data_IF_389806838282
#
_entry.id   IF_389806838282
#
_cell.length_a   1.000
_cell.length_b   1.000
_cell.length_c   1.000
_cell.angle_alpha   90.00
_cell.angle_beta   90.00
_cell.angle_gamma   90.00
#
_symmetry.space_group_name_H-M   'P 1'
#
loop_
_entity.id
_entity.type
_entity.pdbx_description
1 polymer ?
#
# COMPACT_ATOMS: atom_id res chain seq x y z
N UNK A 1 35.64 59.34 -41.02
CA UNK A 1 35.52 57.55 -40.98
C UNK A 1 35.00 57.31 -39.38
N UNK A 2 35.68 58.40 -38.36
CA UNK A 2 35.28 57.52 -37.24
C UNK A 2 33.75 57.92 -36.71
N UNK A 3 33.22 58.78 -37.35
CA UNK A 3 31.74 58.91 -36.58
C UNK A 3 30.63 57.42 -37.40
N UNK A 4 31.32 57.43 -38.12
CA UNK A 4 30.12 56.61 -38.65
C UNK A 4 30.07 54.76 -38.47
N UNK A 5 31.89 54.40 -37.92
CA UNK A 5 31.71 53.53 -36.86
C UNK A 5 31.45 53.71 -35.53
N UNK A 6 31.22 54.41 -34.83
CA UNK A 6 30.67 54.89 -33.57
C UNK A 6 29.33 54.63 -33.67
N UNK A 7 28.52 54.91 -34.61
CA UNK A 7 27.15 54.97 -34.67
C UNK A 7 26.85 53.41 -35.43
N UNK A 8 27.20 52.68 -35.79
CA UNK A 8 27.13 51.51 -36.31
C UNK A 8 27.63 50.36 -35.08
N UNK A 9 28.81 51.04 -34.41
CA UNK A 9 28.75 50.10 -32.88
C UNK A 9 27.43 50.34 -31.93
N UNK A 10 26.70 51.72 -31.84
CA UNK A 10 26.12 51.44 -30.70
C UNK A 10 24.76 51.10 -31.54
N UNK A 11 24.73 50.99 -32.46
CA UNK A 11 23.04 50.42 -33.11
C UNK A 11 23.62 49.06 -32.84
N UNK A 12 24.44 47.94 -33.31
CA UNK A 12 24.46 46.66 -33.20
C UNK A 12 24.24 46.60 -31.55
N UNK A 13 24.84 47.22 -30.82
CA UNK A 13 24.85 47.17 -29.12
C UNK A 13 23.84 47.52 -28.29
N UNK A 14 22.88 48.50 -29.26
CA UNK A 14 21.59 48.51 -28.78
C UNK A 14 20.25 47.38 -29.04
N UNK A 15 20.38 46.91 -30.26
CA UNK A 15 20.38 45.93 -30.90
C UNK A 15 20.54 44.28 -30.23
N UNK A 16 21.62 44.08 -29.77
CA UNK A 16 21.82 42.75 -29.20
C UNK A 16 21.33 43.08 -27.32
N UNK A 17 21.67 44.16 -27.32
CA UNK A 17 20.91 44.73 -25.04
C UNK A 17 19.42 44.26 -25.81
N UNK A 18 18.79 44.66 -26.87
CA UNK A 18 17.17 44.32 -26.73
C UNK A 18 17.44 43.15 -26.80
N UNK A 19 17.55 41.96 -27.81
CA UNK A 19 17.58 40.83 -28.07
C UNK A 19 17.91 40.20 -26.86
N UNK A 20 18.63 40.24 -25.79
CA UNK A 20 19.19 39.69 -24.30
C UNK A 20 17.83 39.93 -23.66
N UNK A 21 17.78 40.78 -23.86
CA UNK A 21 16.38 41.75 -22.46
C UNK A 21 14.82 41.13 -22.95
N UNK A 22 14.69 40.57 -24.15
CA UNK A 22 13.17 39.93 -24.84
C UNK A 22 13.89 38.46 -24.61
N UNK A 23 15.04 37.47 -24.79
CA UNK A 23 15.75 36.51 -24.60
C UNK A 23 15.36 36.08 -22.74
N UNK A 24 15.39 37.13 -22.33
CA UNK A 24 15.41 36.67 -20.94
C UNK A 24 14.05 37.44 -20.36
N UNK A 25 13.67 38.21 -20.69
CA UNK A 25 11.66 38.34 -20.53
C UNK A 25 11.42 36.80 -21.09
N UNK A 26 11.36 36.28 -22.15
CA UNK A 26 10.28 34.81 -22.56
C UNK A 26 11.07 33.63 -21.46
N UNK A 27 12.29 33.76 -21.03
CA UNK A 27 12.90 33.08 -20.72
C UNK A 27 12.13 32.76 -19.00
N UNK A 28 11.63 34.02 -17.77
CA UNK A 28 11.62 34.38 -16.67
C UNK A 28 10.00 33.96 -17.05
N UNK A 29 9.48 34.47 -18.05
CA UNK A 29 7.99 33.90 -18.27
C UNK A 29 7.62 32.47 -18.29
N UNK A 30 8.53 31.68 -18.93
CA UNK A 30 8.49 30.27 -19.11
C UNK A 30 8.77 29.17 -17.95
N UNK A 31 9.98 29.77 -17.24
CA UNK A 31 10.08 29.70 -15.98
C UNK A 31 9.26 29.95 -14.75
N UNK A 32 8.75 31.06 -15.21
CA UNK A 32 7.27 31.45 -14.11
C UNK A 32 6.04 30.35 -14.16
N UNK A 33 5.56 30.26 -15.70
CA UNK A 33 4.66 29.30 -15.59
C UNK A 33 5.14 27.73 -15.06
N UNK A 34 6.19 27.54 -15.37
CA UNK A 34 6.50 25.89 -15.05
C UNK A 34 6.27 25.64 -13.79
N UNK A 35 6.92 26.94 -12.94
CA UNK A 35 6.97 26.62 -11.59
C UNK A 35 5.77 27.11 -10.98
N UNK A 36 4.58 27.66 -11.43
CA UNK A 36 3.34 27.88 -11.29
C UNK A 36 2.27 26.76 -11.71
N UNK A 37 2.92 25.70 -12.88
CA UNK A 37 2.21 24.54 -13.29
C UNK A 37 2.76 23.33 -12.28
N UNK A 38 4.10 23.77 -11.89
CA UNK A 38 4.69 22.33 -10.91
C UNK A 38 3.69 22.32 -9.34
N UNK A 39 3.53 23.76 -9.15
CA UNK A 39 2.96 23.94 -7.79
C UNK A 39 1.60 23.47 -7.89
N UNK A 40 0.85 24.17 -8.92
CA UNK A 40 -0.68 23.74 -8.76
C UNK A 40 -1.33 21.89 -8.75
N UNK A 41 -0.09 21.49 -9.63
CA UNK A 41 0.04 20.24 -9.69
C UNK A 41 0.03 19.57 -8.17
N UNK A 42 1.21 20.41 -7.50
CA UNK A 42 1.64 19.26 -6.37
C UNK A 42 0.56 19.53 -5.12
N UNK A 43 0.40 20.74 -5.12
CA UNK A 43 -0.97 21.16 -4.53
C UNK A 43 -2.30 20.64 -4.88
N UNK A 44 -2.84 19.72 -5.66
CA UNK A 44 -3.71 19.45 -6.17
C UNK A 44 -3.47 17.65 -5.55
N UNK A 45 -2.47 17.42 -6.18
CA UNK A 45 -1.87 15.54 -5.90
C UNK A 45 -2.42 15.76 -4.37
N UNK A 46 -1.67 16.58 -3.17
CA UNK A 46 -1.56 16.89 -2.46
C UNK A 46 -2.81 16.78 -1.87
N UNK A 47 -4.06 17.73 -2.09
CA UNK A 47 -5.22 17.89 -1.87
C UNK A 47 -6.62 16.31 -2.18
N UNK A 48 -6.12 16.42 -3.68
CA UNK A 48 -6.66 14.77 -3.74
C UNK A 48 -6.05 13.24 -2.87
N UNK A 49 -4.84 13.44 -1.97
CA UNK A 49 -4.38 12.57 -1.21
C UNK A 49 -4.66 12.51 -0.04
N UNK A 50 -5.08 13.60 0.46
CA UNK A 50 -5.90 14.13 1.97
C UNK A 50 -6.95 13.75 2.08
N UNK A 51 -7.90 13.84 0.66
CA UNK A 51 -9.46 13.49 0.36
C UNK A 51 -9.51 11.62 0.45
N UNK A 52 -8.73 10.86 -0.50
CA UNK A 52 -8.00 9.57 -0.43
C UNK A 52 -8.22 9.15 1.29
N UNK A 53 -6.98 9.54 1.78
CA UNK A 53 -6.67 9.31 3.07
C UNK A 53 -7.77 9.50 4.67
N UNK A 54 -8.93 11.02 3.99
CA UNK A 54 -10.18 11.12 4.65
C UNK A 54 -11.04 9.52 4.54
N UNK A 55 -11.26 9.71 3.42
CA UNK A 55 -12.41 8.46 2.96
C UNK A 55 -11.78 6.95 3.39
N UNK A 56 -10.54 7.66 3.17
CA UNK A 56 -10.04 5.16 4.16
C UNK A 56 -10.30 5.68 5.30
N UNK A 57 -10.37 6.44 6.42
CA UNK A 57 -10.38 6.54 7.41
C UNK A 57 -11.95 6.03 7.79
N UNK A 58 -12.95 7.13 7.15
CA UNK A 58 -14.43 7.04 7.37
C UNK A 58 -14.95 5.71 6.84
N UNK A 59 -14.50 4.97 5.47
CA UNK A 59 -14.55 3.18 5.65
C UNK A 59 -13.89 2.49 6.29
N UNK A 60 -13.04 2.82 7.05
CA UNK A 60 -12.53 1.64 8.39
C UNK A 60 -12.91 1.67 9.35
N UNK A 61 -13.36 2.56 9.83
CA UNK A 61 -14.25 3.00 11.21
C UNK A 61 -15.19 1.75 11.00
N UNK A 62 -16.03 1.83 9.71
CA UNK A 62 -17.31 0.89 9.45
C UNK A 62 -16.29 -0.66 9.16
N UNK A 63 -15.24 -0.97 8.88
CA UNK A 63 -14.87 -2.29 8.94
C UNK A 63 -14.38 -2.58 10.30
N UNK A 64 -13.32 -1.62 11.35
CA UNK A 64 -13.35 -2.29 12.66
C UNK A 64 -14.66 -2.46 13.48
N UNK A 65 -15.52 -1.70 13.08
CA UNK A 65 -17.15 -2.03 14.36
C UNK A 65 -17.25 -3.81 13.34
N UNK A 66 -17.37 -3.75 12.14
CA UNK A 66 -17.68 -5.29 11.45
C UNK A 66 -16.72 -6.27 12.05
N UNK A 67 -15.46 -6.02 12.10
CA UNK A 67 -14.57 -6.65 12.58
C UNK A 67 -14.70 -6.93 14.37
N UNK A 68 -14.73 -5.90 14.94
CA UNK A 68 -15.31 -6.40 16.62
C UNK A 68 -16.53 -7.14 16.85
N UNK A 69 -17.39 -7.04 16.00
CA UNK A 69 -18.29 -7.97 16.12
C UNK A 69 -18.78 -9.33 15.62
N UNK A 70 -17.75 -9.92 14.71
CA UNK A 70 -17.87 -11.11 13.98
C UNK A 70 -17.29 -12.14 15.34
N UNK A 71 -16.71 -11.68 16.39
CA UNK A 71 -16.85 -12.80 17.40
C UNK A 71 -17.61 -12.99 18.49
N UNK A 72 -18.54 -12.34 18.37
CA UNK A 72 -19.86 -12.45 19.39
C UNK A 72 -21.08 -12.57 18.65
N UNK A 73 -21.75 -13.70 19.19
CA UNK A 73 -22.36 -14.75 18.96
C UNK A 73 -24.20 -13.71 18.99
N UNK A 74 -24.33 -12.59 19.86
CA UNK A 74 -25.27 -11.84 19.83
C UNK A 74 -25.76 -10.50 19.09
N UNK A 75 -24.21 -10.10 18.09
CA UNK A 75 -24.31 -9.15 16.84
C UNK A 75 -24.44 -9.97 15.94
N UNK A 76 -24.64 -11.48 15.65
CA UNK A 76 -24.99 -11.56 14.04
C UNK A 76 -25.78 -11.40 12.73
N UNK A 77 -27.18 -11.15 13.37
CA UNK A 77 -28.22 -10.67 13.13
C UNK A 77 -28.23 -9.07 12.09
N UNK A 78 -27.19 -8.41 12.86
CA UNK A 78 -26.38 -7.13 12.38
C UNK A 78 -25.09 -7.36 11.70
N UNK A 79 -24.46 -8.37 11.89
CA UNK A 79 -22.95 -8.44 11.07
C UNK A 79 -23.09 -8.56 9.39
N UNK A 80 -24.32 -9.23 8.84
CA UNK A 80 -24.52 -8.87 7.75
C UNK A 80 -24.82 -7.67 6.98
N UNK A 81 -25.61 -7.00 7.58
CA UNK A 81 -25.72 -5.53 7.23
C UNK A 81 -24.28 -4.69 7.49
N UNK A 82 -23.66 -4.98 8.52
CA UNK A 82 -22.39 -4.02 8.73
C UNK A 82 -21.58 -4.24 7.62
N UNK A 83 -21.42 -5.58 7.20
CA UNK A 83 -20.22 -6.14 5.73
C UNK A 83 -20.74 -5.61 4.75
N UNK A 84 -22.10 -5.48 4.54
CA UNK A 84 -22.92 -4.65 3.11
C UNK A 84 -22.32 -3.40 2.82
N UNK A 85 -22.40 -2.72 4.66
CA UNK A 85 -22.03 -1.24 4.47
C UNK A 85 -20.55 -1.30 4.09
N UNK A 86 -20.15 -2.02 4.87
CA UNK A 86 -18.48 -2.04 4.69
C UNK A 86 -17.65 -1.96 2.98
N UNK A 87 -18.44 -2.69 2.55
CA UNK A 87 -18.37 -3.39 0.79
C UNK A 87 -18.94 -1.58 0.20
N UNK A 88 -20.03 -1.53 0.16
CA UNK A 88 -20.67 0.04 -0.16
C UNK A 88 -19.54 0.98 0.40
N UNK A 89 -18.82 1.09 1.14
CA UNK A 89 -18.29 2.77 1.51
C UNK A 89 -17.03 2.46 1.00
N UNK A 90 -16.39 1.08 0.63
CA UNK A 90 -14.94 0.86 -0.09
C UNK A 90 -15.21 0.84 -1.48
N UNK A 91 -16.07 0.84 -1.68
CA UNK A 91 -16.16 1.00 -3.17
C UNK A 91 -16.60 2.53 -3.59
N UNK A 92 -17.23 3.30 -3.03
CA UNK A 92 -17.74 4.60 -2.70
C UNK A 92 -16.19 5.07 -2.67
N UNK A 93 -15.29 5.04 -1.57
CA UNK A 93 -14.07 5.68 -1.74
C UNK A 93 -13.38 5.14 -2.91
N UNK A 94 -13.44 4.26 -3.14
CA UNK A 94 -12.70 3.66 -4.71
C UNK A 94 -13.01 4.68 -5.46
N UNK A 95 -14.17 4.46 -6.02
CA UNK A 95 -14.92 5.30 -7.32
C UNK A 95 -14.08 7.05 -7.16
N UNK A 96 -14.38 7.68 -5.95
CA UNK A 96 -14.16 9.04 -5.81
C UNK A 96 -12.30 9.16 -5.58
N UNK A 97 -11.92 8.02 -5.85
CA UNK A 97 -10.21 8.12 -4.98
C UNK A 97 -9.65 7.09 -6.04
N UNK A 98 -9.67 6.59 -7.66
CA UNK A 98 -9.16 5.74 -8.36
C UNK A 98 -7.71 6.22 -8.67
N UNK A 99 -7.34 7.07 -8.49
CA UNK A 99 -6.23 7.97 -8.66
C UNK A 99 -5.26 7.86 -7.73
N UNK A 100 -5.77 7.76 -6.44
CA UNK A 100 -4.88 7.53 -5.38
C UNK A 100 -4.02 6.61 -5.37
N UNK A 101 -2.66 6.93 -4.22
CA UNK A 101 -2.06 5.77 -3.41
C UNK A 101 -2.65 4.87 -3.05
N UNK A 102 -4.19 5.53 -2.29
CA UNK A 102 -5.08 4.58 -1.17
C UNK A 102 -5.43 3.42 -2.55
N UNK A 103 -5.98 3.66 -3.83
CA UNK A 103 -6.71 2.91 -4.66
C UNK A 103 -6.73 1.49 -4.50
N UNK A 104 -5.51 0.66 -4.28
CA UNK A 104 -5.62 -0.48 -3.80
C UNK A 104 -5.74 -1.13 -2.36
N UNK A 105 -5.61 0.05 -1.74
CA UNK A 105 -6.25 -0.40 -0.57
C UNK A 105 -7.41 -0.41 -0.16
N UNK A 106 -8.41 0.59 -1.47
CA UNK A 106 -10.03 0.14 -0.57
C UNK A 106 -10.44 -0.92 -1.68
N UNK A 107 -9.75 -1.26 -2.61
CA UNK A 107 -10.38 -2.89 -2.85
C UNK A 107 -10.08 -3.98 -2.22
N UNK A 108 -8.75 -3.77 -1.55
CA UNK A 108 -8.31 -4.75 -1.09
C UNK A 108 -9.85 -4.93 0.67
N UNK A 109 -10.08 -4.06 1.03
CA UNK A 109 -10.92 -4.08 2.23
C UNK A 109 -12.35 -4.53 1.88
N UNK A 110 -12.08 -3.90 0.48
CA UNK A 110 -13.38 -4.28 -0.23
C UNK A 110 -14.02 -6.10 -0.52
N UNK A 111 -12.58 -6.75 -1.10
CA UNK A 111 -12.51 -7.89 -0.86
C UNK A 111 -12.74 -8.97 0.50
N UNK A 112 -12.06 -8.39 1.59
CA UNK A 112 -12.54 -8.79 2.90
C UNK A 112 -13.55 -8.72 3.41
N UNK A 113 -14.08 -8.14 3.27
CA UNK A 113 -15.62 -7.79 3.20
C UNK A 113 -16.58 -8.52 2.61
N UNK A 114 -16.45 -8.98 1.47
CA UNK A 114 -16.81 -10.16 0.33
C UNK A 114 -16.45 -11.39 1.43
N UNK A 115 -15.28 -11.63 1.21
CA UNK A 115 -14.89 -12.52 2.13
C UNK A 115 -15.41 -13.06 3.36
N UNK A 116 -15.81 -11.69 4.59
CA UNK A 116 -16.73 -12.46 5.31
C UNK A 116 -18.16 -12.47 5.34
N UNK A 117 -18.81 -12.07 3.91
CA UNK A 117 -20.08 -12.17 3.55
C UNK A 117 -20.32 -13.78 3.07
N UNK A 118 -19.30 -14.65 2.86
CA UNK A 118 -18.98 -15.49 2.48
C UNK A 118 -19.02 -16.29 0.65
N UNK A 119 -18.80 -14.34 -0.05
CA UNK A 119 -18.29 -14.62 -1.29
C UNK A 119 -16.77 -14.53 -1.61
N UNK A 120 -16.04 -15.43 -0.96
CA UNK A 120 -14.52 -15.59 -1.09
C UNK A 120 -14.40 -16.05 -2.27
N UNK A 121 -14.62 -16.09 -3.56
CA UNK A 121 -14.62 -16.68 -4.58
C UNK A 121 -14.09 -14.83 -5.18
N UNK A 122 -15.33 -13.87 -5.08
CA UNK A 122 -15.06 -12.78 -6.05
C UNK A 122 -14.05 -12.07 -4.72
N UNK A 123 -13.90 -12.15 -3.75
CA UNK A 123 -12.93 -11.37 -2.83
C UNK A 123 -11.71 -11.67 -3.14
N UNK A 124 -11.22 -13.39 -3.46
CA UNK A 124 -9.97 -13.70 -4.10
C UNK A 124 -9.92 -12.86 -5.38
N UNK A 125 -11.04 -13.15 -6.33
CA UNK A 125 -10.25 -12.33 -7.48
C UNK A 125 -10.10 -10.70 -8.01
N UNK A 126 -10.70 -10.29 -6.82
CA UNK A 126 -10.54 -8.58 -6.69
C UNK A 126 -8.98 -8.61 -6.14
N UNK A 127 -8.40 -9.49 -4.73
CA UNK A 127 -7.45 -9.43 -4.24
C UNK A 127 -6.57 -9.69 -5.37
N UNK A 128 -7.04 -10.67 -6.28
CA UNK A 128 -5.78 -10.84 -7.32
C UNK A 128 -5.68 -10.09 -8.41
N UNK A 129 -6.25 -8.99 -8.67
CA UNK A 129 -6.57 -7.93 -9.72
C UNK A 129 -5.59 -7.01 -9.10
N UNK A 130 -5.95 -6.39 -7.78
CA UNK A 130 -4.98 -5.83 -6.81
C UNK A 130 -3.60 -5.99 -6.98
N UNK A 131 -3.32 -7.40 -6.84
CA UNK A 131 -2.10 -7.50 -6.47
C UNK A 131 -1.30 -7.80 -8.13
N UNK A 132 -2.43 -7.53 -9.31
CA UNK A 132 -1.42 -7.96 -10.56
C UNK A 132 -1.35 -6.25 -11.22
N UNK A 133 -2.53 -5.65 -10.61
CA UNK A 133 -2.01 -4.17 -11.17
C UNK A 133 -1.32 -3.02 -10.19
N UNK A 134 -1.11 -3.52 -8.81
CA UNK A 134 -0.31 -3.32 -7.87
C UNK A 134 1.37 -2.86 -8.40
N UNK A 135 1.58 -1.34 -8.58
CA UNK A 135 3.19 -1.29 -8.92
C UNK A 135 4.20 -1.47 -7.85
N UNK A 136 3.92 -0.83 -6.24
CA UNK A 136 4.32 -0.89 -5.33
C UNK A 136 4.95 -2.60 -4.99
N UNK A 137 5.71 -2.39 -5.60
CA UNK A 137 6.42 -4.13 -5.45
C UNK A 137 6.30 -4.48 -3.45
N UNK A 138 6.74 -3.48 -2.29
CA UNK A 138 6.72 -3.60 -1.39
C UNK A 138 5.16 -3.91 -0.62
N UNK A 139 4.12 -3.34 -1.23
CA UNK A 139 2.81 -3.93 -0.86
C UNK A 139 2.52 -4.75 -1.47
N UNK A 140 2.76 -5.39 -2.87
CA UNK A 140 2.28 -6.41 -3.26
C UNK A 140 2.68 -7.52 -2.69
N UNK A 141 3.85 -7.28 -2.02
CA UNK A 141 4.04 -9.33 -0.69
C UNK A 141 3.09 -8.69 0.37
N UNK A 142 2.13 -7.39 0.67
CA UNK A 142 1.55 -7.76 1.39
C UNK A 142 0.26 -8.09 1.07
N UNK A 143 0.07 -7.80 0.33
CA UNK A 143 -1.46 -8.05 -0.40
C UNK A 143 -1.74 -9.54 -0.71
N UNK A 144 -0.47 -10.31 -1.29
CA UNK A 144 -0.11 -11.63 -1.38
C UNK A 144 -0.15 -12.35 -0.27
N UNK A 145 0.75 -11.66 1.09
CA UNK A 145 -0.01 -12.56 2.35
C UNK A 145 -1.23 -12.70 2.74
N UNK A 146 -2.05 -11.42 2.51
CA UNK A 146 -3.66 -11.97 2.43
C UNK A 146 -4.03 -12.17 1.78
N UNK A 147 -4.20 -12.78 0.37
CA UNK A 147 -4.76 -13.64 -0.36
C UNK A 147 -4.20 -15.02 -0.01
N UNK A 148 -3.33 -15.21 0.42
CA UNK A 148 -2.77 -16.65 0.74
C UNK A 148 -3.36 -17.08 1.82
N UNK A 149 -3.87 -16.07 2.86
CA UNK A 149 -4.18 -16.36 4.10
C UNK A 149 -5.93 -16.18 3.50
N UNK A 150 -6.88 -15.65 2.95
CA UNK A 150 -7.93 -16.23 2.41
C UNK A 150 -7.69 -17.28 1.63
N UNK A 151 -7.13 -17.64 1.08
CA UNK A 151 -7.11 -19.12 0.81
C UNK A 151 -7.02 -20.53 1.47
N UNK A 152 -6.36 -20.35 2.39
CA UNK A 152 -5.70 -21.34 3.35
C UNK A 152 -7.29 -21.74 4.00
N UNK A 153 -8.01 -20.54 3.94
CA UNK A 153 -9.28 -20.65 5.23
C UNK A 153 -10.72 -21.35 4.47
N UNK A 154 -10.03 -21.56 3.27
CA UNK A 154 -11.30 -22.27 2.22
C UNK A 154 -10.76 -23.49 1.64
N UNK A 155 -11.25 -24.65 2.20
CA UNK A 155 -11.14 -25.95 1.34
C UNK A 155 -10.50 -26.18 0.28
N UNK A 156 -11.03 -25.72 -0.75
CA UNK A 156 -10.76 -25.40 -2.14
C UNK A 156 -9.52 -25.03 -2.81
N UNK A 157 -9.08 -23.88 -1.55
CA UNK A 157 -7.77 -23.45 -2.18
C UNK A 157 -6.66 -23.10 -1.18
N UNK A 158 -6.93 -24.11 0.01
CA UNK A 158 -5.81 -24.20 1.26
C UNK A 158 -4.75 -24.75 0.38
N UNK A 159 -4.28 -25.59 -0.23
CA UNK A 159 -3.46 -26.27 -0.99
C UNK A 159 -2.83 -25.11 -2.04
N UNK A 160 -3.46 -24.35 -2.44
CA UNK A 160 -2.29 -22.94 -2.89
C UNK A 160 -1.99 -21.89 -2.27
N UNK A 161 -3.03 -21.83 -1.04
CA UNK A 161 -2.46 -21.27 -0.26
C UNK A 161 -1.64 -20.99 0.66
N UNK A 162 -1.59 -22.72 0.85
CA UNK A 162 -0.29 -22.90 1.63
C UNK A 162 1.03 -22.66 0.84
N UNK A 163 1.18 -23.01 -0.30
CA UNK A 163 1.88 -23.35 -1.36
C UNK A 163 2.41 -21.54 -1.32
N UNK A 164 1.52 -20.87 -1.48
CA UNK A 164 1.81 -19.43 -1.32
C UNK A 164 2.67 -18.42 -0.55
N UNK A 165 2.29 -18.81 0.61
CA UNK A 165 2.16 -18.76 1.88
C UNK A 165 4.29 -19.17 2.06
N UNK A 166 3.98 -20.29 1.76
CA UNK A 166 5.71 -20.83 1.88
C UNK A 166 6.52 -19.85 0.96
N UNK A 167 5.95 -19.78 -0.45
CA UNK A 167 6.85 -19.08 -1.17
C UNK A 167 7.17 -17.87 -0.52
N UNK A 168 6.05 -16.91 -0.04
CA UNK A 168 6.24 -15.98 0.75
C UNK A 168 7.15 -15.73 1.59
N UNK A 169 7.37 -16.81 2.51
CA UNK A 169 7.88 -17.10 3.92
C UNK A 169 9.78 -17.09 3.63
N UNK A 170 10.05 -17.83 1.86
CA UNK A 170 11.38 -18.13 1.99
C UNK A 170 12.03 -16.91 0.85
N UNK A 171 11.14 -16.02 0.32
CA UNK A 171 11.30 -15.03 -0.92
C UNK A 171 12.24 -14.03 -0.05
N UNK A 172 13.38 -13.95 -0.48
CA UNK A 172 14.50 -13.12 0.10
C UNK A 172 14.02 -11.63 -0.07
N UNK A 173 13.76 -11.14 -1.23
CA UNK A 173 12.61 -9.79 -1.54
C UNK A 173 11.65 -9.29 -1.14
N UNK A 174 11.36 -10.80 -0.05
CA UNK A 174 9.69 -10.05 0.27
C UNK A 174 10.37 -9.35 2.10
N UNK A 175 9.91 -8.06 2.15
CA UNK A 175 10.37 -7.08 3.19
C UNK A 175 9.19 -7.52 4.57
N UNK A 176 7.93 -8.60 4.27
CA UNK A 176 7.20 -9.10 4.97
C UNK A 176 7.33 -10.89 5.09
N UNK A 177 8.47 -10.84 5.35
CA UNK A 177 9.14 -12.78 5.32
C UNK A 177 8.65 -13.27 6.47
N UNK A 178 9.13 -12.27 7.80
CA UNK A 178 8.65 -12.49 9.14
C UNK A 178 7.12 -13.02 9.39
N UNK A 179 6.57 -11.52 8.95
CA UNK A 179 4.66 -11.72 9.13
C UNK A 179 4.62 -13.58 7.94
N UNK A 180 5.20 -13.29 6.95
CA UNK A 180 4.69 -14.80 6.27
C UNK A 180 4.64 -16.18 6.90
N UNK A 181 6.25 -16.51 7.53
CA UNK A 181 6.64 -17.17 8.66
C UNK A 181 6.18 -17.29 10.10
N UNK A 182 5.36 -15.83 10.42
CA UNK A 182 4.71 -16.00 11.32
C UNK A 182 3.18 -16.75 11.59
N UNK A 183 2.22 -16.45 10.61
CA UNK A 183 1.27 -17.06 9.69
C UNK A 183 1.27 -18.58 9.47
N UNK A 184 2.85 -19.35 8.64
CA UNK A 184 3.36 -20.37 8.25
C UNK A 184 3.02 -21.31 9.64
N UNK A 185 3.66 -20.50 10.77
CA UNK A 185 3.83 -21.42 11.49
C UNK A 185 2.65 -21.75 12.53
N UNK A 186 2.00 -20.62 12.35
CA UNK A 186 0.57 -20.11 13.04
C UNK A 186 -0.47 -21.42 12.43
N UNK A 187 -0.86 -21.91 10.94
CA UNK A 187 -1.48 -22.88 10.31
C UNK A 187 -1.00 -24.20 10.64
N UNK A 188 0.46 -24.48 10.99
CA UNK A 188 0.90 -25.97 11.66
C UNK A 188 0.88 -26.39 12.48
N UNK A 189 0.49 -25.13 13.75
CA UNK A 189 -0.07 -25.07 14.93
C UNK A 189 -1.25 -25.59 14.75
N UNK A 190 -2.34 -25.19 14.02
CA UNK A 190 -3.73 -25.31 14.09
C UNK A 190 -3.57 -26.48 13.28
N UNK A 191 -2.69 -27.02 12.28
CA UNK A 191 -2.68 -28.64 12.21
C UNK A 191 -2.25 -29.56 13.13
N UNK A 192 -1.55 -29.21 14.39
CA UNK A 192 -0.84 -30.32 15.25
C UNK A 192 -0.17 -30.57 14.82
N UNK A 193 0.80 -30.08 13.68
CA UNK A 193 2.23 -30.27 13.67
C UNK A 193 3.05 -28.64 14.22
N UNK A 194 3.35 -29.10 15.30
CA UNK A 194 4.06 -28.77 16.53
C UNK A 194 5.61 -28.18 15.60
N UNK A 195 6.11 -29.31 15.47
CA UNK A 195 7.76 -29.05 15.22
C UNK A 195 7.75 -28.71 13.98
N UNK A 196 7.20 -28.38 12.90
CA UNK A 196 6.89 -27.21 11.50
C UNK A 196 6.75 -25.92 12.17
N UNK A 197 5.51 -26.03 13.32
CA UNK A 197 5.35 -24.77 13.98
C UNK A 197 6.69 -23.62 14.73
N UNK A 198 6.70 -24.55 15.54
CA UNK A 198 8.23 -23.65 16.52
C UNK A 198 9.31 -23.95 14.98
N UNK A 199 9.47 -24.45 14.15
CA UNK A 199 10.97 -24.31 13.17
C UNK A 199 10.39 -22.80 12.73
N UNK A 200 9.08 -22.99 11.73
CA UNK A 200 9.16 -21.37 11.25
C UNK A 200 8.97 -20.26 12.34
N UNK A 201 8.42 -20.54 13.44
CA UNK A 201 8.57 -19.38 14.60
C UNK A 201 10.52 -18.86 15.19
N UNK A 202 10.94 -19.92 14.69
CA UNK A 202 12.76 -20.22 15.65
C UNK A 202 13.04 -19.35 14.46
N UNK A 203 12.74 -19.78 13.26
CA UNK A 203 13.40 -18.65 11.87
C UNK A 203 12.84 -16.73 11.97
N UNK A 204 11.71 -16.12 12.07
CA UNK A 204 11.57 -15.60 12.69
C UNK A 204 12.68 -14.62 14.18
N UNK A 205 12.87 -15.67 15.22
CA UNK A 205 13.22 -15.15 16.40
C UNK A 205 15.20 -15.11 16.41
N UNK A 206 15.37 -15.81 15.21
CA UNK A 206 16.82 -15.86 15.24
C UNK A 206 17.07 -14.96 13.99
N UNK A 207 16.17 -14.43 13.15
CA UNK A 207 16.46 -13.09 12.67
C UNK A 207 17.27 -11.78 13.16
N UNK A 208 17.92 -11.26 12.33
CA UNK A 208 18.67 -10.43 12.54
C UNK A 208 17.45 -8.77 13.10
N UNK A 209 17.63 -8.07 13.69
CA UNK A 209 16.46 -6.96 13.46
C UNK A 209 16.82 -6.12 12.65
N UNK A 210 15.84 -5.48 12.10
CA UNK A 210 16.37 -4.15 10.97
C UNK A 210 16.85 -3.41 11.28
N UNK A 211 18.23 -2.34 10.56
CA UNK A 211 18.68 -1.73 11.09
C UNK A 211 18.21 -0.39 9.73
N UNK A 212 17.69 0.35 11.06
CA UNK A 212 16.95 1.50 10.61
C UNK A 212 18.17 2.43 10.76
N UNK A 213 17.97 4.10 10.16
CA UNK A 213 19.06 4.39 10.48
C UNK A 213 19.46 5.19 11.96
N UNK A 214 18.55 5.14 12.38
CA UNK A 214 18.54 6.08 13.90
C UNK A 214 18.32 5.08 15.32
N UNK A 215 17.93 3.36 15.01
CA UNK A 215 17.20 2.44 15.27
C UNK A 215 17.17 1.07 15.02
N UNK A 216 17.47 0.46 15.79
CA UNK A 216 17.18 -1.08 15.54
C UNK A 216 15.98 -1.71 16.17
N UNK A 217 14.83 -1.84 15.17
CA UNK A 217 13.38 -2.83 15.52
C UNK A 217 13.40 -3.71 15.27
N UNK A 218 13.18 -4.87 16.35
CA UNK A 218 13.15 -6.28 15.98
C UNK A 218 11.36 -5.84 15.71
N UNK A 219 11.21 -6.67 14.29
CA UNK A 219 10.11 -7.50 14.05
C UNK A 219 8.84 -7.41 15.17
N UNK A 220 7.50 -6.65 14.79
CA UNK A 220 6.43 -7.09 15.54
C UNK A 220 6.32 -8.40 15.69
N UNK A 221 6.56 -9.38 14.94
CA UNK A 221 6.22 -10.95 14.64
C UNK A 221 7.45 -11.48 15.46
N UNK A 222 8.45 -11.03 15.68
CA UNK A 222 9.40 -11.86 16.99
C UNK A 222 8.44 -11.82 17.97
N UNK A 223 8.20 -10.69 18.84
CA UNK A 223 7.56 -10.84 20.09
C UNK A 223 6.30 -11.72 20.32
N UNK A 224 5.37 -11.98 18.75
CA UNK A 224 4.07 -13.20 19.06
C UNK A 224 5.03 -14.39 18.58
N UNK A 225 5.74 -14.31 18.31
CA UNK A 225 6.70 -15.66 17.74
C UNK A 225 7.27 -16.29 18.92
N UNK A 226 8.18 -15.43 19.71
CA UNK A 226 8.33 -16.00 21.16
C UNK A 226 7.32 -16.15 22.05
N UNK A 227 6.75 -15.75 21.92
CA UNK A 227 5.14 -15.68 23.12
C UNK A 227 4.38 -16.87 22.55
N UNK A 228 4.40 -17.83 21.09
CA UNK A 228 3.72 -18.85 20.90
C UNK A 228 5.07 -19.79 21.36
N UNK A 229 6.01 -19.55 20.51
CA UNK A 229 7.12 -21.14 21.36
C UNK A 229 6.88 -21.06 23.17
N UNK A 230 6.35 -19.85 23.54
CA UNK A 230 6.73 -20.25 25.27
C UNK A 230 7.89 -19.46 25.60
N UNK A 231 9.06 -18.78 24.91
CA UNK A 231 9.95 -18.08 25.38
C UNK A 231 9.26 -17.04 26.07
N UNK A 232 9.18 -16.77 27.18
CA UNK A 232 9.27 -15.49 28.26
C UNK A 232 10.59 -15.19 28.71
#
# INVERSE_FOLDING_TARGET
>A
MNKANSFVGNAKNYVNQSRYTQLSAVLLVVVGLSCIGYYSYSWRSAAKQREAERAFFDSFEGYRKARSLEFRPDAQDHLEELWDQVDMDFQNAYDQNKSSSLAPYFIMFKAQALVSQGEVVKGLELMRTVIKDTKNVSFQYLYKTTAALVELDNAKTEKEGLTNLQTLSTDKNNPFTDMALYYLGEFYAAQGDIQKAQAAWDTIIKAEPVKLPDYLTPSPWIALAKMRRGDR
#
